data_IF_818877880289
#
_entry.id   IF_818877880289
#
_cell.length_a   1.000
_cell.length_b   1.000
_cell.length_c   1.000
_cell.angle_alpha   90.00
_cell.angle_beta   90.00
_cell.angle_gamma   90.00
#
_symmetry.space_group_name_H-M   'P 1'
#
loop_
_entity.id
_entity.type
_entity.pdbx_description
1 polymer ?
#
# COMPACT_ATOMS: atom_id res chain seq x y z
N UNK A 1 -14.05 60.75 1.47
CA UNK A 1 -13.85 60.28 2.50
C UNK A 1 -13.09 59.40 2.51
N UNK A 2 -11.84 58.81 2.90
CA UNK A 2 -10.45 58.68 3.18
C UNK A 2 -10.00 57.26 2.18
N UNK A 3 -9.29 57.59 1.22
CA UNK A 3 -8.09 56.20 0.71
C UNK A 3 -7.62 55.83 2.14
N UNK A 4 -7.31 54.48 2.04
CA UNK A 4 -6.56 53.95 3.26
C UNK A 4 -5.80 52.73 2.53
N UNK A 5 -4.53 53.50 2.40
CA UNK A 5 -2.72 52.37 2.21
C UNK A 5 -2.87 51.67 3.08
N UNK A 6 -2.42 50.26 2.31
CA UNK A 6 -1.32 49.35 3.29
C UNK A 6 -0.03 49.15 3.01
N UNK A 7 0.97 49.56 3.85
CA UNK A 7 2.36 49.26 3.68
C UNK A 7 2.65 48.19 4.04
N UNK A 8 3.24 47.29 2.89
CA UNK A 8 3.84 45.83 3.43
C UNK A 8 5.15 45.63 4.69
N UNK A 9 5.01 44.78 5.22
CA UNK A 9 6.25 43.68 5.60
C UNK A 9 5.84 42.77 5.24
N UNK A 10 6.95 42.34 4.39
CA UNK A 10 7.61 41.26 4.42
C UNK A 10 8.80 40.58 4.76
N UNK A 11 8.57 39.86 6.11
CA UNK A 11 10.09 39.20 6.18
C UNK A 11 10.23 38.09 5.38
N UNK A 12 11.50 38.14 4.94
CA UNK A 12 12.31 37.23 4.20
C UNK A 12 13.11 36.45 5.12
N UNK A 13 12.58 35.52 5.38
CA UNK A 13 13.61 34.04 6.08
C UNK A 13 14.26 33.69 4.72
N UNK A 14 15.95 33.98 4.85
CA UNK A 14 16.39 32.82 3.97
C UNK A 14 16.95 31.54 4.79
N UNK A 15 16.48 30.91 4.61
CA UNK A 15 16.86 29.76 4.54
C UNK A 15 17.85 29.38 3.85
N UNK A 16 18.95 29.49 3.98
CA UNK A 16 19.51 28.49 2.84
C UNK A 16 19.56 27.22 3.03
N UNK A 17 19.09 26.43 1.84
CA UNK A 17 19.38 25.25 1.72
C UNK A 17 20.47 24.56 2.10
N UNK A 18 20.73 23.41 3.31
CA UNK A 18 21.63 22.70 3.58
C UNK A 18 21.88 21.49 2.51
N UNK A 19 22.12 21.47 1.12
CA UNK A 19 22.59 20.83 -0.06
C UNK A 19 22.79 19.32 0.25
N UNK A 20 23.01 18.74 1.72
CA UNK A 20 23.39 18.09 2.19
C UNK A 20 22.48 17.17 2.54
N UNK A 21 20.79 17.81 3.20
CA UNK A 21 20.11 17.19 4.11
C UNK A 21 18.74 16.76 3.08
N UNK A 22 19.22 17.46 1.97
CA UNK A 22 17.84 17.19 0.83
C UNK A 22 18.17 15.78 -0.22
N UNK A 23 19.30 15.59 -0.25
CA UNK A 23 19.73 14.45 -0.79
C UNK A 23 19.47 13.54 -0.20
N UNK A 24 19.77 13.14 1.05
CA UNK A 24 19.23 12.07 1.95
C UNK A 24 18.24 12.27 1.97
N UNK A 25 17.25 13.33 2.02
CA UNK A 25 15.65 13.08 2.25
C UNK A 25 15.22 12.51 0.94
N UNK A 26 15.48 12.85 -0.03
CA UNK A 26 15.28 12.28 -1.87
C UNK A 26 15.37 10.62 -1.75
N UNK A 27 16.66 10.66 -1.17
CA UNK A 27 16.74 9.03 -1.86
C UNK A 27 15.83 8.05 -0.62
N UNK A 28 15.99 8.46 0.78
CA UNK A 28 14.69 7.89 1.64
C UNK A 28 13.61 7.94 1.03
N UNK A 29 12.99 8.88 0.35
CA UNK A 29 11.59 9.03 -0.28
C UNK A 29 11.09 8.24 -1.35
N UNK A 30 12.54 8.08 -2.31
CA UNK A 30 12.52 7.11 -3.23
C UNK A 30 12.47 5.42 -2.64
N UNK A 31 13.10 5.31 -1.75
CA UNK A 31 13.19 4.22 -0.58
C UNK A 31 11.65 3.59 -0.43
N UNK A 32 11.39 4.42 0.56
CA UNK A 32 10.20 4.58 0.75
C UNK A 32 8.55 4.87 -0.12
N UNK A 33 9.16 4.78 -1.09
CA UNK A 33 8.14 4.60 -2.67
C UNK A 33 8.34 3.42 -3.01
N UNK A 34 9.68 2.52 -3.04
CA UNK A 34 9.91 1.11 -3.42
C UNK A 34 8.69 0.22 -2.40
N UNK A 35 8.30 -0.44 -2.95
CA UNK A 35 7.34 -1.16 -2.01
C UNK A 35 8.05 -2.34 -1.62
N UNK A 36 8.84 -2.77 -1.95
CA UNK A 36 9.97 -3.63 -1.99
C UNK A 36 11.48 -3.32 -1.45
N UNK A 37 11.78 -2.11 -0.84
CA UNK A 37 13.03 -1.63 -0.45
C UNK A 37 13.39 -2.38 1.14
N UNK A 38 14.79 -2.13 0.97
CA UNK A 38 15.84 -2.46 2.11
C UNK A 38 15.20 -1.88 2.97
N UNK A 39 14.19 -1.28 3.81
CA UNK A 39 13.91 -0.25 4.70
C UNK A 39 13.04 -1.20 5.56
N UNK A 40 13.43 -1.43 6.85
CA UNK A 40 12.40 -1.20 7.81
C UNK A 40 11.07 -0.18 7.61
N UNK A 41 10.25 -0.64 7.78
CA UNK A 41 9.08 0.76 7.83
C UNK A 41 8.01 0.23 7.82
N UNK A 42 6.82 1.17 9.01
CA UNK A 42 5.33 0.85 9.06
C UNK A 42 4.32 2.12 8.72
N UNK A 43 4.63 2.00 7.45
CA UNK A 43 3.46 2.87 6.26
C UNK A 43 1.74 2.53 7.35
N UNK A 44 1.36 4.13 7.42
CA UNK A 44 -0.14 3.88 8.22
C UNK A 44 -0.75 4.86 6.95
N UNK A 45 -1.82 4.10 6.45
CA UNK A 45 -2.80 4.63 5.26
C UNK A 45 -4.43 4.53 5.61
N UNK A 46 -4.67 5.88 5.49
CA UNK A 46 -6.28 6.03 6.34
C UNK A 46 -6.88 5.96 4.56
N UNK A 47 -8.09 5.20 4.59
CA UNK A 47 -9.35 5.31 3.78
C UNK A 47 -10.36 5.63 4.43
N UNK A 48 -11.22 6.41 3.89
CA UNK A 48 -12.60 6.80 3.97
C UNK A 48 -13.68 6.89 2.71
N UNK A 49 -14.37 5.51 2.67
CA UNK A 49 -15.06 4.99 1.44
C UNK A 49 -16.61 5.47 1.78
N UNK A 50 -17.42 5.71 1.30
CA UNK A 50 -18.89 6.37 1.02
C UNK A 50 -19.31 5.54 -0.18
N UNK A 51 -21.04 5.69 -0.28
CA UNK A 51 -21.72 4.96 -1.10
C UNK A 51 -21.61 3.65 -1.21
N UNK A 52 -21.28 3.17 0.34
CA UNK A 52 -21.68 1.07 0.23
C UNK A 52 -22.31 0.68 0.71
N UNK A 53 -23.00 -0.48 0.38
CA UNK A 53 -23.83 -1.26 0.93
C UNK A 53 -25.04 -0.95 0.03
N UNK A 54 -26.24 -2.14 -0.18
CA UNK A 54 -27.11 -2.13 -1.28
C UNK A 54 -27.80 -0.56 -0.90
N UNK A 55 -27.99 0.12 -0.17
CA UNK A 55 -28.78 1.43 0.02
C UNK A 55 -27.50 2.66 -0.46
N UNK A 56 -26.54 2.82 -0.97
CA UNK A 56 -26.06 3.74 -1.06
C UNK A 56 -25.44 4.30 0.31
N UNK A 57 -25.97 4.39 1.25
CA UNK A 57 -25.93 5.31 2.95
C UNK A 57 -24.92 4.32 3.46
N UNK A 58 -23.95 3.78 3.10
CA UNK A 58 -22.93 3.02 3.62
C UNK A 58 -21.59 3.67 3.65
N UNK A 59 -21.11 3.62 4.71
CA UNK A 59 -19.18 4.35 5.47
C UNK A 59 -18.21 3.34 5.76
N UNK A 60 -17.20 3.22 5.22
CA UNK A 60 -15.88 2.51 5.63
C UNK A 60 -15.19 3.51 6.06
N UNK A 61 -14.46 3.26 7.41
CA UNK A 61 -12.99 4.17 7.68
C UNK A 61 -12.09 2.67 7.92
N UNK A 62 -10.72 2.73 7.11
CA UNK A 62 -10.35 1.70 7.31
C UNK A 62 -8.49 2.34 7.39
N UNK A 63 -8.08 2.14 8.54
CA UNK A 63 -6.67 2.01 9.01
C UNK A 63 -5.84 1.24 8.50
N UNK A 64 -4.91 1.24 7.43
CA UNK A 64 -4.20 -0.02 7.44
C UNK A 64 -2.38 0.58 7.71
N UNK A 65 -2.04 -0.51 8.39
CA UNK A 65 -0.65 -0.84 9.06
C UNK A 65 -0.16 -1.50 8.48
N UNK A 66 1.12 -1.69 7.89
CA UNK A 66 1.69 -1.81 6.95
C UNK A 66 3.10 -2.20 7.04
N UNK A 67 3.67 -3.02 8.16
CA UNK A 67 4.96 -3.41 8.34
C UNK A 67 5.68 -3.91 7.37
N UNK A 68 7.02 -3.65 7.22
CA UNK A 68 7.72 -4.03 6.08
C UNK A 68 9.14 -4.47 6.08
N UNK A 69 9.52 -5.63 6.37
CA UNK A 69 10.79 -5.77 7.25
C UNK A 69 11.28 -7.17 5.62
N UNK A 70 12.67 -6.65 5.62
CA UNK A 70 13.60 -7.19 4.92
C UNK A 70 14.83 -7.97 5.95
N UNK A 71 14.43 -9.36 5.33
CA UNK A 71 15.65 -10.25 5.89
C UNK A 71 16.32 -10.84 4.61
N UNK A 72 17.93 -10.10 5.24
CA UNK A 72 18.55 -10.54 4.30
C UNK A 72 19.04 -12.15 4.40
N UNK A 73 18.89 -13.18 3.31
CA UNK A 73 19.07 -13.85 2.71
C UNK A 73 20.26 -14.08 1.53
N UNK A 74 21.23 -14.89 2.68
CA UNK A 74 22.94 -14.61 2.19
C UNK A 74 23.45 -13.47 1.18
N UNK A 75 24.17 -13.50 0.54
CA UNK A 75 25.12 -12.73 -0.15
C UNK A 75 24.20 -11.83 -1.13
N UNK A 76 23.36 -11.90 -2.39
CA UNK A 76 22.41 -11.63 -3.08
C UNK A 76 20.86 -11.20 -2.90
N UNK A 77 20.37 -11.94 -1.85
CA UNK A 77 19.17 -11.86 -2.08
C UNK A 77 18.41 -11.22 -0.89
N UNK A 78 17.53 -10.45 -0.52
CA UNK A 78 16.38 -10.65 0.38
C UNK A 78 15.40 -11.29 0.60
N UNK A 79 14.76 -11.60 1.11
CA UNK A 79 13.49 -11.96 2.08
C UNK A 79 12.50 -11.02 2.59
N UNK A 80 11.22 -10.45 1.52
CA UNK A 80 10.86 -8.91 2.22
C UNK A 80 9.54 -9.22 2.69
N UNK A 81 9.17 -9.82 4.40
CA UNK A 81 8.10 -9.65 4.71
C UNK A 81 6.96 -8.49 4.78
N UNK A 82 5.83 -8.04 4.16
CA UNK A 82 4.80 -7.13 4.32
C UNK A 82 3.75 -7.84 4.68
N UNK A 83 3.48 -7.39 5.75
CA UNK A 83 1.84 -7.60 6.33
C UNK A 83 0.96 -6.30 6.22
N UNK A 84 -0.53 -6.66 5.90
CA UNK A 84 -0.92 -5.22 5.65
C UNK A 84 -2.09 -6.01 6.82
N UNK A 85 -2.47 -4.69 7.71
CA UNK A 85 -3.65 -5.28 9.22
C UNK A 85 -4.30 -3.59 9.02
N UNK A 86 -5.38 -4.12 8.25
CA UNK A 86 -6.44 -3.11 8.38
C UNK A 86 -7.73 -3.60 9.47
N UNK A 87 -7.53 -1.83 9.96
CA UNK A 87 -8.49 -1.42 11.32
C UNK A 87 -9.61 -1.17 10.76
N UNK A 88 -10.75 -1.53 10.48
CA UNK A 88 -12.25 -1.03 10.15
C UNK A 88 -12.99 -0.74 10.66
N UNK A 89 -13.77 0.48 11.16
CA UNK A 89 -14.64 0.73 11.30
C UNK A 89 -15.65 1.05 10.19
N UNK A 90 -17.00 0.79 10.18
CA UNK A 90 -18.14 0.89 9.32
C UNK A 90 -19.17 0.71 9.63
N UNK A 91 -20.19 1.37 8.81
CA UNK A 91 -21.92 1.72 9.29
C UNK A 91 -22.43 1.80 8.13
N UNK A 92 -23.82 0.84 7.84
CA UNK A 92 -24.65 1.02 6.95
C UNK A 92 -23.99 0.16 6.04
N UNK A 93 -23.14 -0.36 5.66
CA UNK A 93 -22.47 -1.33 4.77
C UNK A 93 -23.48 -2.46 4.25
N UNK A 94 -24.08 -3.35 5.68
CA UNK A 94 -24.80 -3.99 5.49
C UNK A 94 -25.97 -3.19 6.32
N UNK A 95 -26.97 -2.96 5.48
CA UNK A 95 -28.15 -2.25 6.80
C UNK A 95 -28.50 -2.28 7.53
N UNK A 96 -28.14 -1.12 8.50
CA UNK A 96 -28.85 -0.56 9.54
C UNK A 96 -27.85 -1.64 10.94
N UNK A 97 -26.36 -1.76 10.16
CA UNK A 97 -25.62 -2.67 11.44
C UNK A 97 -24.55 -1.29 11.22
N UNK A 98 -23.67 -1.44 13.06
CA UNK A 98 -22.32 -0.67 12.53
C UNK A 98 -21.44 -1.86 13.26
N UNK A 99 -20.36 -2.07 12.69
CA UNK A 99 -19.21 -3.24 12.75
C UNK A 99 -17.72 -2.32 13.06
N UNK A 100 -16.98 -3.16 13.65
CA UNK A 100 -15.64 -2.51 13.77
C UNK A 100 -14.86 -4.07 14.13
N UNK A 101 -13.45 -4.09 13.71
CA UNK A 101 -12.79 -5.09 14.00
C UNK A 101 -11.32 -4.85 13.30
N UNK A 102 -10.56 -5.73 13.48
CA UNK A 102 -9.74 -6.01 12.26
C UNK A 102 -10.16 -7.04 11.31
N UNK A 103 -9.87 -6.37 10.16
CA UNK A 103 -10.20 -6.95 7.97
C UNK A 103 -9.29 -8.59 8.43
N UNK A 104 -9.58 -8.98 7.06
CA UNK A 104 -8.34 -9.84 6.88
C UNK A 104 -7.02 -9.04 6.66
N UNK A 105 -6.07 -10.68 7.14
CA UNK A 105 -4.90 -9.67 7.11
C UNK A 105 -4.07 -10.12 5.73
N UNK A 106 -3.47 -9.72 5.15
CA UNK A 106 -2.55 -9.59 3.99
C UNK A 106 -1.01 -9.68 4.08
N UNK A 107 -0.45 -11.66 4.52
CA UNK A 107 0.60 -11.42 4.28
C UNK A 107 1.36 -11.65 3.02
N UNK A 108 2.42 -11.09 2.56
CA UNK A 108 3.29 -11.30 1.13
C UNK A 108 4.70 -10.99 1.64
N UNK A 109 5.61 -12.57 1.19
CA UNK A 109 6.64 -13.06 0.89
C UNK A 109 7.41 -12.27 -0.47
N UNK A 110 8.35 -11.34 -0.10
CA UNK A 110 9.33 -11.11 -1.56
C UNK A 110 10.32 -11.86 -1.52
N UNK A 111 10.59 -12.47 -2.35
CA UNK A 111 12.44 -13.13 -3.12
C UNK A 111 12.67 -11.81 -3.76
N UNK A 112 13.76 -10.87 -3.53
CA UNK A 112 14.43 -10.18 -4.56
C UNK A 112 15.48 -9.54 -4.15
N UNK A 113 16.38 -9.74 -6.01
CA UNK A 113 17.44 -9.31 -5.40
C UNK A 113 17.65 -7.83 -4.70
N UNK A 114 18.98 -7.99 -4.13
CA UNK A 114 19.20 -6.94 -3.15
C UNK A 114 20.16 -5.75 -4.00
N UNK A 115 20.70 -6.05 -5.35
CA UNK A 115 21.06 -5.16 -6.47
C UNK A 115 20.22 -5.05 -7.50
N UNK A 116 19.24 -3.84 -7.86
CA UNK A 116 18.68 -4.05 -9.30
C UNK A 116 19.64 -5.06 -10.47
N UNK A 117 18.56 -4.87 -11.27
CA UNK A 117 19.10 -6.40 -12.39
C UNK A 117 20.48 -5.30 -13.41
N UNK A 118 20.67 -5.65 -14.52
CA UNK A 118 21.45 -5.21 -14.98
C UNK A 118 20.93 -3.99 -16.30
N UNK A 119 19.27 -3.94 -16.36
CA UNK A 119 18.70 -3.01 -16.57
C UNK A 119 17.71 -1.88 -15.74
N UNK A 120 18.41 -1.86 -14.66
CA UNK A 120 17.73 -1.23 -13.18
C UNK A 120 16.37 -1.39 -13.44
N UNK A 121 16.06 -2.95 -13.15
CA UNK A 121 14.63 -3.34 -13.04
C UNK A 121 14.85 -3.80 -11.38
N UNK A 122 14.16 -3.49 -10.69
CA UNK A 122 13.74 -3.75 -9.39
C UNK A 122 12.82 -4.69 -9.28
N UNK A 123 12.82 -5.96 -8.80
CA UNK A 123 11.61 -7.15 -8.59
C UNK A 123 11.56 -7.85 -7.13
N UNK A 124 10.28 -8.68 -6.82
CA UNK A 124 10.72 -9.72 -5.98
C UNK A 124 9.21 -10.23 -6.37
N UNK A 125 9.33 -11.20 -6.23
CA UNK A 125 7.96 -12.20 -6.17
C UNK A 125 8.04 -13.59 -4.88
N UNK A 126 6.69 -13.98 -4.50
CA UNK A 126 6.88 -14.95 -3.63
C UNK A 126 5.42 -15.35 -2.95
N UNK A 127 5.08 -15.85 -2.57
CA UNK A 127 3.67 -16.66 -1.89
C UNK A 127 3.23 -15.08 -1.02
N UNK A 128 2.13 -14.89 -1.30
CA UNK A 128 1.00 -13.84 -0.64
C UNK A 128 0.07 -15.24 0.32
N UNK A 129 -0.48 -14.69 1.57
CA UNK A 129 -1.49 -15.31 2.35
C UNK A 129 -2.63 -14.64 2.66
N UNK A 130 -3.97 -14.75 2.68
CA UNK A 130 -4.87 -14.06 3.11
C UNK A 130 -5.71 -14.61 4.32
N UNK A 131 -5.24 -14.06 5.65
CA UNK A 131 -5.30 -14.95 6.83
C UNK A 131 -6.63 -14.06 7.59
N UNK A 132 -7.77 -15.03 7.81
CA UNK A 132 -9.11 -14.17 8.46
C UNK A 132 -8.77 -14.15 9.55
N UNK A 133 -9.35 -13.02 10.28
CA UNK A 133 -9.24 -12.50 11.84
C UNK A 133 -10.68 -13.02 12.55
N UNK A 134 -11.64 -13.61 11.27
CA UNK A 134 -13.02 -13.50 11.95
C UNK A 134 -13.73 -13.08 12.59
N UNK A 135 -13.59 -11.31 12.80
CA UNK A 135 -13.54 -10.57 13.28
C UNK A 135 -15.38 -9.77 12.20
N UNK A 136 -16.13 -8.92 12.98
CA UNK A 136 -17.36 -9.17 12.20
C UNK A 136 -16.96 -8.49 10.88
N UNK A 137 -16.03 -7.78 10.68
CA UNK A 137 -15.34 -7.27 9.06
C UNK A 137 -14.59 -7.84 8.74
N UNK A 138 -14.10 -9.10 8.74
CA UNK A 138 -13.47 -10.31 8.22
C UNK A 138 -14.32 -10.79 7.49
N UNK A 139 -13.70 -11.62 6.35
CA UNK A 139 -13.99 -13.06 5.85
C UNK A 139 -14.32 -13.94 7.02
N UNK A 140 -14.27 -15.16 6.23
CA UNK A 140 -14.07 -16.64 6.91
C UNK A 140 -13.31 -17.53 6.37
N UNK A 141 -12.58 -17.20 4.66
CA UNK A 141 -12.35 -18.01 4.31
C UNK A 141 -10.70 -17.50 4.48
N UNK A 142 -9.60 -18.13 4.40
CA UNK A 142 -8.58 -18.44 4.10
C UNK A 142 -8.00 -18.26 2.81
N UNK A 143 -7.17 -17.59 2.33
CA UNK A 143 -6.57 -18.34 0.62
C UNK A 143 -5.05 -17.99 1.19
N UNK A 144 -4.54 -18.42 -0.49
CA UNK A 144 -3.27 -18.08 -0.34
C UNK A 144 -3.06 -18.40 -2.02
N UNK A 145 -1.78 -17.57 -2.26
CA UNK A 145 -1.54 -18.05 -3.76
C UNK A 145 -0.43 -17.20 -3.72
N UNK A 146 -0.20 -16.09 -5.08
CA UNK A 146 1.58 -15.74 -5.65
C UNK A 146 1.40 -14.50 -5.95
N UNK A 147 2.26 -13.27 -5.22
CA UNK A 147 2.77 -12.17 -5.36
C UNK A 147 3.64 -11.99 -6.32
N UNK A 148 3.71 -10.86 -7.31
CA UNK A 148 4.75 -9.86 -7.51
C UNK A 148 4.61 -9.01 -7.90
N UNK A 149 6.14 -8.24 -8.07
CA UNK A 149 6.35 -7.20 -8.45
C UNK A 149 7.25 -6.70 -8.88
N UNK A 150 7.37 -5.64 -9.98
CA UNK A 150 8.88 -4.98 -10.60
C UNK A 150 7.83 -3.55 -11.32
N UNK A 151 9.30 -2.90 -10.65
CA UNK A 151 9.44 -1.14 -10.76
C UNK A 151 11.09 -0.71 -11.21
N UNK A 152 11.19 0.40 -11.99
CA UNK A 152 12.22 0.88 -11.94
C UNK A 152 12.13 2.51 -11.61
N UNK A 153 13.08 3.08 -10.83
CA UNK A 153 13.80 4.15 -10.41
C UNK A 153 14.30 4.84 -11.33
N UNK A 154 14.30 5.88 -12.14
CA UNK A 154 14.97 6.79 -12.96
C UNK A 154 14.90 7.82 -12.61
N UNK A 155 15.37 8.65 -11.96
CA UNK A 155 15.87 10.23 -12.04
C UNK A 155 14.98 10.17 -10.50
N UNK A 156 14.03 11.10 -10.25
CA UNK A 156 12.84 11.28 -9.62
C UNK A 156 11.60 10.72 -9.98
N UNK A 157 11.64 9.47 -10.91
CA UNK A 157 10.69 8.78 -11.17
C UNK A 157 10.70 7.60 -10.64
N UNK A 158 9.66 6.63 -10.72
CA UNK A 158 9.97 5.59 -9.90
C UNK A 158 8.08 4.80 -10.66
N UNK A 159 7.76 3.96 -11.27
CA UNK A 159 6.89 3.37 -11.88
C UNK A 159 7.08 1.92 -11.81
N UNK A 160 5.93 1.29 -11.78
CA UNK A 160 6.14 -0.17 -11.69
C UNK A 160 4.22 -0.90 -11.60
N UNK A 161 4.48 -2.19 -11.41
CA UNK A 161 3.17 -2.73 -10.77
C UNK A 161 2.91 -3.40 -9.82
N UNK A 162 2.12 -4.07 -8.81
CA UNK A 162 2.32 -5.15 -8.09
C UNK A 162 0.90 -6.18 -8.88
N UNK A 163 0.94 -6.79 -8.19
CA UNK A 163 0.20 -7.99 -9.11
C UNK A 163 -0.34 -8.94 -7.85
N UNK A 164 -1.23 -9.87 -7.52
CA UNK A 164 -1.22 -10.75 -6.70
C UNK A 164 -2.47 -11.99 -7.24
N UNK A 165 -2.42 -13.24 -7.00
CA UNK A 165 -3.48 -14.39 -7.23
C UNK A 165 -3.51 -14.91 -5.87
N UNK A 166 -5.01 -15.26 -5.58
CA UNK A 166 -5.16 -15.93 -4.05
C UNK A 166 -6.05 -17.16 -4.58
N UNK A 167 -6.12 -18.04 -3.98
CA UNK A 167 -7.30 -19.17 -3.92
C UNK A 167 -7.28 -19.41 -2.52
N UNK A 168 -8.40 -19.99 -2.40
CA UNK A 168 -9.04 -20.00 -1.24
C UNK A 168 -8.31 -21.54 -1.02
N UNK A 169 -7.68 -21.54 0.41
CA UNK A 169 -7.35 -22.42 1.16
C UNK A 169 -8.57 -23.35 1.90
N UNK A 170 -8.66 -24.70 1.89
CA UNK A 170 -9.35 -25.71 2.75
C UNK A 170 -11.01 -25.60 2.26
N UNK A 171 -11.80 -26.45 2.79
CA UNK A 171 -12.99 -26.94 2.75
C UNK A 171 -14.26 -25.91 3.19
N UNK A 172 -15.35 -25.46 2.50
CA UNK A 172 -16.33 -24.24 2.94
C UNK A 172 -17.32 -25.24 3.24
N UNK A 173 -16.92 -26.51 4.30
CA UNK A 173 -17.77 -27.11 5.30
C UNK A 173 -19.04 -26.41 5.91
N UNK A 174 -18.50 -25.05 5.99
CA UNK A 174 -19.76 -23.73 6.63
C UNK A 174 -19.31 -22.67 6.51
N UNK A 175 -19.82 -22.04 5.68
CA UNK A 175 -20.31 -20.81 5.55
C UNK A 175 -18.87 -19.95 4.60
N UNK A 176 -17.56 -20.11 4.08
CA UNK A 176 -16.53 -19.31 3.16
C UNK A 176 -16.83 -19.34 1.72
N UNK A 177 -17.30 -17.73 1.63
CA UNK A 177 -16.79 -17.93 -0.03
C UNK A 177 -15.96 -18.02 -0.23
N UNK A 178 -16.00 -18.86 -1.56
CA UNK A 178 -14.91 -19.12 -2.21
C UNK A 178 -13.78 -18.05 -2.67
N UNK A 179 -12.57 -18.59 -3.02
CA UNK A 179 -11.98 -17.16 -3.25
C UNK A 179 -10.89 -17.38 -4.45
N UNK A 180 -11.19 -16.79 -5.43
CA UNK A 180 -9.96 -16.79 -6.97
C UNK A 180 -10.02 -15.38 -7.36
N UNK A 181 -9.04 -14.79 -7.25
CA UNK A 181 -9.02 -13.23 -7.45
C UNK A 181 -7.70 -12.93 -7.67
N UNK A 182 -7.65 -12.44 -8.87
CA UNK A 182 -6.38 -11.04 -9.22
C UNK A 182 -6.20 -10.02 -9.01
N UNK A 183 -5.29 -9.59 -8.05
CA UNK A 183 -5.18 -8.08 -7.60
C UNK A 183 -4.20 -7.62 -8.57
N UNK A 184 -4.24 -6.39 -9.41
CA UNK A 184 -3.01 -5.65 -10.04
C UNK A 184 -3.16 -4.22 -9.66
N UNK A 185 -1.92 -3.97 -9.80
CA UNK A 185 -1.89 -2.46 -9.45
C UNK A 185 -0.74 -1.45 -9.95
N UNK A 186 -1.03 -0.74 -11.43
CA UNK A 186 0.27 -0.25 -11.93
C UNK A 186 0.34 0.97 -11.33
N UNK A 187 1.10 1.71 -10.70
CA UNK A 187 1.79 2.78 -10.02
C UNK A 187 2.94 3.36 -10.74
N UNK A 188 2.71 4.95 -10.60
CA UNK A 188 3.64 6.28 -10.72
C UNK A 188 4.25 7.09 -9.72
N UNK A 189 5.18 6.73 -9.52
CA UNK A 189 5.49 8.32 -8.14
C UNK A 189 6.45 9.18 -8.55
N UNK A 190 6.49 10.46 -8.37
CA UNK A 190 7.16 11.57 -8.78
C UNK A 190 7.93 12.19 -7.30
N UNK A 191 9.34 12.26 -6.81
CA UNK A 191 10.28 12.68 -5.56
C UNK A 191 10.75 13.84 -6.06
N UNK A 192 10.57 15.02 -4.97
CA UNK A 192 10.98 15.97 -5.31
C UNK A 192 12.38 16.06 -4.85
N UNK A 193 13.51 16.89 -5.04
CA UNK A 193 14.46 17.09 -4.23
C UNK A 193 14.18 17.70 -2.59
N UNK A 194 13.35 18.08 -2.48
CA UNK A 194 12.75 17.88 -0.84
C UNK A 194 12.02 17.55 -0.35
N UNK A 195 12.12 15.83 -1.01
CA UNK A 195 11.60 14.87 -0.73
C UNK A 195 9.61 14.62 -0.58
N UNK A 196 9.57 15.38 -1.43
CA UNK A 196 7.89 15.72 -1.48
C UNK A 196 7.70 14.20 -2.36
N UNK A 197 6.81 12.77 -2.11
CA UNK A 197 6.68 12.29 -3.03
C UNK A 197 4.96 12.36 -3.74
N UNK A 198 4.74 12.69 -5.05
CA UNK A 198 3.35 12.36 -5.74
C UNK A 198 3.41 11.36 -6.22
N UNK A 199 2.26 10.67 -6.08
CA UNK A 199 2.00 9.30 -6.35
C UNK A 199 0.70 9.12 -6.85
N UNK A 200 0.53 8.22 -7.88
CA UNK A 200 -0.63 7.85 -9.03
C UNK A 200 -0.40 6.58 -9.11
N UNK A 201 -2.06 5.09 -8.41
CA UNK A 201 -1.57 4.54 -8.51
C UNK A 201 -3.75 4.21 -9.21
N UNK A 202 -3.63 2.84 -9.86
CA UNK A 202 -4.54 2.33 -10.11
C UNK A 202 -5.06 1.11 -9.38
N UNK A 203 -6.30 0.35 -9.15
CA UNK A 203 -6.11 -0.63 -8.58
C UNK A 203 -7.47 -1.53 -9.12
N UNK A 204 -7.14 -2.66 -9.75
CA UNK A 204 -8.48 -3.34 -10.26
C UNK A 204 -8.31 -4.69 -9.69
N UNK A 205 -9.03 -5.64 -9.30
CA UNK A 205 -9.44 -6.47 -8.38
C UNK A 205 -10.33 -7.52 -9.27
N UNK A 206 -10.18 -8.84 -9.95
CA UNK A 206 -10.80 -9.54 -10.85
C UNK A 206 -11.17 -10.61 -10.18
N UNK A 207 -12.59 -11.03 -9.70
CA UNK A 207 -13.56 -12.20 -8.96
C UNK A 207 -13.00 -13.43 -10.11
N UNK A 208 -13.04 -14.37 -9.90
CA UNK A 208 -13.01 -15.15 -10.97
C UNK A 208 -14.29 -16.58 -10.80
N UNK A 209 -14.59 -16.58 -9.97
CA UNK A 209 -15.42 -17.20 -9.36
C UNK A 209 -17.15 -16.63 -9.59
N UNK A 210 -16.96 -15.38 -9.27
CA UNK A 210 -17.91 -14.57 -9.63
C UNK A 210 -18.65 -14.51 -10.97
N UNK A 211 -20.04 -14.95 -11.32
CA UNK A 211 -20.62 -14.59 -12.31
C UNK A 211 -21.40 -13.03 -12.59
#
# INVERSE_FOLDING_TARGET
MSRLSRLIAAAIFVVSPVSGVADEAADLAKQLSNPISSLISVPLQYNYDRGMGATGTGHRQTLNIQPVVPISTGQDWNLISRTIIPVIRQKDVVPGTRRSGVGDIVQSFFFSPKAPTAGGLIWGAGPVLLLPTHSKVSGRQAAAGITAVGLKQAGPWTYGALANHLWSIGETRNSGTRISSTFFQPFVSYSTPDAWTFTLNSETTYDWIGD
#
